data_IF_412039374877
#
_entry.id   IF_412039374877
#
_cell.length_a   1.000
_cell.length_b   1.000
_cell.length_c   1.000
_cell.angle_alpha   90.00
_cell.angle_beta   90.00
_cell.angle_gamma   90.00
#
_symmetry.space_group_name_H-M   'P 1'
#
loop_
_entity.id
_entity.type
_entity.pdbx_description
1 polymer ?
#
# COMPACT_ATOMS: atom_id res chain seq x y z
N UNK A 1 3.05 7.66 -10.47
CA UNK A 1 1.81 6.31 -10.36
C UNK A 1 2.12 5.95 -11.56
N UNK A 2 2.05 4.45 -11.46
CA UNK A 2 2.08 3.71 -12.88
C UNK A 2 0.28 3.80 -13.09
N UNK A 3 0.08 4.42 -14.50
CA UNK A 3 -1.26 4.22 -15.01
C UNK A 3 -2.67 3.20 -14.27
N UNK A 4 -1.95 2.10 -14.16
CA UNK A 4 -2.80 0.90 -14.42
C UNK A 4 -3.69 0.74 -12.52
N UNK A 5 -2.91 1.25 -12.23
CA UNK A 5 -2.98 1.23 -10.39
C UNK A 5 -4.69 1.42 -9.66
N UNK A 6 -5.68 0.74 -10.04
CA UNK A 6 -6.82 1.46 -9.28
C UNK A 6 -7.25 1.08 -7.55
N UNK A 7 -6.68 2.41 -6.76
CA UNK A 7 -6.49 1.77 -5.53
C UNK A 7 -8.06 1.43 -5.10
N UNK A 8 -8.37 0.84 -4.36
CA UNK A 8 -10.19 0.53 -3.59
C UNK A 8 -9.66 1.00 -1.75
N UNK A 9 -10.55 1.95 -2.07
CA UNK A 9 -10.73 2.45 -0.29
C UNK A 9 -10.71 1.64 0.68
N UNK A 10 -10.25 1.35 1.71
CA UNK A 10 -10.30 0.59 2.70
C UNK A 10 -8.77 -0.36 2.67
N UNK A 11 -8.73 -1.01 1.00
CA UNK A 11 -7.61 -1.86 1.12
C UNK A 11 -6.74 -1.36 1.60
N UNK A 12 -5.20 -2.53 2.01
CA UNK A 12 -4.19 -2.34 2.41
C UNK A 12 -3.30 -2.75 1.63
N UNK A 13 -2.27 -1.70 1.17
CA UNK A 13 -1.13 -1.95 0.04
C UNK A 13 0.17 -1.54 0.65
N UNK A 14 1.73 -1.93 0.18
CA UNK A 14 2.47 -1.83 0.68
C UNK A 14 3.14 -0.60 0.10
N UNK A 15 3.29 0.52 0.03
CA UNK A 15 3.24 1.87 -0.21
C UNK A 15 4.76 2.12 -0.45
N UNK A 16 5.93 1.92 -1.72
CA UNK A 16 6.68 2.28 -1.75
C UNK A 16 6.77 3.98 -2.34
N UNK A 17 8.06 4.81 -1.66
CA UNK A 17 8.10 6.26 -1.55
C UNK A 17 9.58 6.48 -1.70
N UNK A 18 9.87 7.76 -2.52
CA UNK A 18 10.85 8.56 -2.63
C UNK A 18 10.81 9.68 -2.50
N UNK A 19 10.73 10.22 -0.94
CA UNK A 19 10.75 11.69 -1.09
C UNK A 19 12.15 12.54 -1.27
N UNK A 20 12.39 13.74 -1.45
CA UNK A 20 13.54 14.49 -1.75
C UNK A 20 14.30 14.06 -0.25
N UNK A 21 14.18 13.82 0.85
CA UNK A 21 15.33 13.75 2.00
C UNK A 21 15.23 12.66 2.62
N UNK A 22 15.10 11.41 1.46
CA UNK A 22 15.66 9.98 1.86
C UNK A 22 16.88 9.59 0.60
N UNK A 23 17.26 9.18 1.25
CA UNK A 23 18.09 8.81 0.58
C UNK A 23 18.30 7.53 -0.29
N UNK A 24 17.33 6.65 -0.12
CA UNK A 24 17.23 5.67 -0.50
C UNK A 24 15.54 5.28 -0.62
N UNK A 25 14.93 4.40 -1.55
CA UNK A 25 12.99 4.17 -1.49
C UNK A 25 12.80 3.58 0.52
N UNK A 26 11.85 3.98 0.38
CA UNK A 26 11.44 3.22 1.64
C UNK A 26 10.21 2.84 1.89
N UNK A 27 9.42 1.73 2.32
CA UNK A 27 7.99 0.82 2.01
C UNK A 27 7.43 0.88 3.33
N UNK A 28 6.62 1.26 3.40
CA UNK A 28 5.14 1.17 4.30
C UNK A 28 4.08 0.90 4.03
N UNK A 29 2.94 0.26 4.98
CA UNK A 29 2.14 -0.37 4.74
C UNK A 29 1.20 0.37 5.34
N UNK A 30 -0.06 0.39 4.68
CA UNK A 30 -1.26 1.95 4.97
C UNK A 30 -2.73 1.35 3.81
N UNK A 31 -3.73 2.13 4.97
CA UNK A 31 -4.90 1.28 3.88
C UNK A 31 -5.27 2.69 3.07
N UNK A 32 -5.65 2.39 1.70
CA UNK A 32 -5.81 3.67 0.61
C UNK A 32 -7.05 4.13 1.05
N UNK A 33 -7.17 5.84 1.79
CA UNK A 33 -8.70 6.43 1.96
C UNK A 33 -8.96 7.09 0.63
N UNK A 34 -8.22 8.19 0.10
CA UNK A 34 -8.50 8.70 -0.80
C UNK A 34 -6.89 9.54 -1.81
N UNK A 35 -7.40 9.79 -2.93
CA UNK A 35 -6.54 11.03 -3.62
C UNK A 35 -6.91 12.38 -3.65
N UNK A 36 -6.75 13.37 -3.09
CA UNK A 36 -7.00 14.06 -3.00
C UNK A 36 -6.29 15.33 -3.95
N UNK A 37 -6.39 15.58 -4.99
CA UNK A 37 -5.53 16.43 -6.26
C UNK A 37 -3.93 15.71 -6.12
N UNK A 38 -3.25 16.17 -5.86
CA UNK A 38 -1.84 15.42 -6.03
C UNK A 38 -1.30 14.79 -4.91
N UNK A 39 -2.08 14.86 -3.76
CA UNK A 39 -2.06 13.91 -2.40
C UNK A 39 -2.62 12.62 -2.00
N UNK A 40 -1.75 11.35 -1.75
CA UNK A 40 -2.79 10.36 -1.28
C UNK A 40 -2.66 10.76 0.16
N UNK A 41 -3.87 10.00 0.36
CA UNK A 41 -4.57 9.99 2.11
C UNK A 41 -4.46 8.61 2.46
N UNK A 42 -3.98 8.14 3.52
CA UNK A 42 -3.50 6.73 3.84
C UNK A 42 -4.10 6.70 5.23
N UNK A 43 -4.11 5.35 5.50
CA UNK A 43 -4.66 5.41 6.97
C UNK A 43 -2.95 4.42 7.70
N UNK A 44 -2.17 4.87 8.22
CA UNK A 44 -0.65 4.09 8.25
C UNK A 44 -0.98 3.45 10.02
N UNK A 45 -0.69 2.20 10.11
CA UNK A 45 -0.74 1.52 11.44
C UNK A 45 1.13 0.76 11.69
N UNK A 46 2.17 1.18 11.15
CA UNK A 46 2.94 0.49 10.88
C UNK A 46 3.85 0.71 13.06
N UNK A 47 3.51 1.42 13.71
CA UNK A 47 4.04 1.47 15.19
C UNK A 47 2.70 1.39 16.03
N UNK A 48 2.51 0.44 16.99
CA UNK A 48 1.56 -0.45 18.22
C UNK A 48 1.38 0.64 18.86
N UNK A 49 1.33 2.20 18.73
CA UNK A 49 1.52 3.37 19.60
C UNK A 49 -0.14 4.81 19.18
N UNK A 50 -0.52 4.40 18.27
CA UNK A 50 -1.49 5.17 17.50
C UNK A 50 -2.18 4.48 16.81
N UNK A 51 -3.39 3.69 16.76
CA UNK A 51 -4.32 3.09 16.47
C UNK A 51 -4.73 4.20 15.48
N UNK A 52 -4.61 4.16 13.62
CA UNK A 52 -5.33 5.47 12.88
C UNK A 52 -4.27 6.22 12.96
N UNK A 53 -2.94 6.42 12.55
CA UNK A 53 -2.92 7.90 12.13
C UNK A 53 -2.18 7.93 10.73
N UNK A 54 -3.60 8.81 10.15
CA UNK A 54 -3.73 9.51 8.77
C UNK A 54 -2.63 10.07 8.35
N UNK A 55 -2.26 9.81 7.37
CA UNK A 55 -0.61 10.57 6.90
C UNK A 55 -1.13 10.77 5.39
N UNK A 56 -0.47 11.92 5.01
CA UNK A 56 -0.79 12.48 3.85
C UNK A 56 0.57 12.48 2.64
N UNK A 57 0.62 11.90 1.62
CA UNK A 57 1.71 11.95 1.22
C UNK A 57 1.40 12.64 -0.57
N UNK A 58 2.51 13.48 -1.12
CA UNK A 58 2.18 13.45 -2.24
C UNK A 58 2.92 12.31 -3.17
N UNK A 59 1.51 12.33 -4.21
CA UNK A 59 1.37 11.26 -5.41
C UNK A 59 2.89 11.41 -6.21
N UNK A 60 3.23 12.82 -6.50
CA UNK A 60 5.09 12.20 -6.69
C UNK A 60 5.71 11.20 -6.08
N UNK A 61 5.94 11.25 -4.67
CA UNK A 61 7.11 10.23 -4.25
C UNK A 61 6.61 9.40 -4.39
N UNK A 62 5.11 8.16 -4.08
CA UNK A 62 5.20 7.34 -4.70
C UNK A 62 5.13 7.08 -5.84
N UNK A 63 6.10 5.81 -5.61
CA UNK A 63 7.10 5.29 -7.08
C UNK A 63 6.60 3.40 -7.36
N UNK A 64 6.35 2.91 -6.31
CA UNK A 64 5.24 1.83 -6.50
C UNK A 64 4.35 1.73 -5.32
N UNK A 65 3.11 0.63 -5.25
CA UNK A 65 1.89 0.44 -4.72
C UNK A 65 2.05 -1.42 -4.92
N UNK A 66 1.77 -2.08 -4.38
CA UNK A 66 1.52 -3.45 -4.29
C UNK A 66 0.62 -3.86 -3.14
N UNK A 67 -0.28 -4.95 -3.83
CA UNK A 67 -1.21 -5.54 -3.12
C UNK A 67 -0.39 -6.83 -2.69
N UNK A 68 -1.29 -7.83 -1.32
CA UNK A 68 -0.75 -8.43 -1.21
C UNK A 68 -0.58 -9.89 -1.79
N UNK A 69 -1.42 -9.82 -3.35
CA UNK A 69 -1.16 -10.60 -4.59
C UNK A 69 -0.18 -10.25 -5.19
N UNK A 70 0.02 -8.82 -5.26
CA UNK A 70 1.06 -8.83 -6.16
C UNK A 70 2.79 -9.05 -5.58
N UNK A 71 2.41 -9.13 -4.15
CA UNK A 71 3.97 -9.73 -3.54
C UNK A 71 4.18 -11.23 -3.21
N UNK A 72 2.86 -11.82 -3.51
CA UNK A 72 2.98 -13.43 -3.35
C UNK A 72 3.06 -14.17 -5.21
N UNK A 73 2.75 -13.07 -6.02
CA UNK A 73 3.64 -14.05 -7.16
C UNK A 73 4.62 -12.98 -7.56
N UNK A 74 5.42 -13.88 -7.45
CA UNK A 74 6.75 -13.82 -7.90
C UNK A 74 7.25 -14.77 -9.47
N UNK A 75 7.85 -14.27 -10.12
CA UNK A 75 8.40 -14.75 -11.89
C UNK A 75 7.13 -15.81 -11.78
N UNK A 76 6.15 -15.19 -12.08
CA UNK A 76 4.49 -15.92 -12.68
C UNK A 76 4.39 -17.56 -11.65
N UNK A 77 5.16 -17.57 -10.82
CA UNK A 77 5.01 -19.06 -9.56
C UNK A 77 4.49 -18.04 -8.50
N UNK A 78 2.62 -17.96 -8.81
CA UNK A 78 1.77 -17.90 -7.67
C UNK A 78 2.29 -18.80 -6.85
N UNK A 79 2.69 -18.21 -5.54
CA UNK A 79 2.93 -18.92 -4.18
C UNK A 79 1.39 -19.54 -3.75
N UNK A 80 0.22 -19.19 -4.22
CA UNK A 80 -1.35 -19.41 -3.94
C UNK A 80 -1.15 -20.67 -3.35
N UNK A 81 -0.90 -20.90 -2.37
CA UNK A 81 -1.67 -22.08 -1.87
C UNK A 81 -3.27 -21.65 -0.82
N UNK A 82 -3.38 -20.02 -1.26
CA UNK A 82 -4.40 -19.37 -0.31
C UNK A 82 -5.20 -19.06 -1.34
N UNK A 83 -7.10 -19.10 -0.80
CA UNK A 83 -7.79 -18.83 -2.05
C UNK A 83 -7.83 -17.16 -1.91
N UNK A 84 -8.31 -16.49 -3.06
CA UNK A 84 -8.59 -15.22 -3.08
C UNK A 84 -9.37 -14.57 -2.06
N UNK A 85 -10.66 -15.28 -1.27
CA UNK A 85 -11.05 -15.23 -0.11
C UNK A 85 -10.82 -14.55 1.09
N UNK A 86 -9.51 -15.79 1.15
CA UNK A 86 -8.40 -15.54 2.01
C UNK A 86 -7.80 -14.58 2.11
N UNK A 87 -7.15 -14.26 0.99
CA UNK A 87 -5.95 -13.20 0.63
C UNK A 87 -7.32 -12.02 1.23
N UNK A 88 -7.91 -11.46 0.72
CA UNK A 88 -8.95 -10.28 0.83
C UNK A 88 -9.20 -10.36 2.56
N UNK A 89 -9.08 -11.66 3.34
CA UNK A 89 -9.69 -11.59 4.67
C UNK A 89 -7.94 -11.26 5.82
N UNK A 90 -7.26 -11.18 4.65
CA UNK A 90 -5.79 -10.81 5.47
C UNK A 90 -5.46 -10.01 5.08
N UNK A 91 -5.99 -9.11 3.91
CA UNK A 91 -5.66 -7.81 3.49
C UNK A 91 -6.66 -6.23 4.20
N UNK A 92 -7.70 -7.72 4.67
CA UNK A 92 -8.62 -6.83 5.72
C UNK A 92 -8.74 -6.50 7.08
N UNK A 93 -7.53 -7.48 7.42
CA UNK A 93 -7.60 -7.84 8.91
C UNK A 93 -6.72 -6.44 9.72
N UNK A 94 -6.94 -5.67 10.36
CA UNK A 94 -6.68 -4.86 11.43
C UNK A 94 -6.05 -5.11 12.54
#
# INVERSE_FOLDING_TARGET
>A
MNPNINLRKGQRYLFYEQAPYHENEISFRANFIAILGETLIVNASETERANSTILSVPVAWITRVETLEDILTVDSVSLTILPGDVLNIIDTYI
#
